data_IF_018585486714
#
_entry.id   IF_018585486714
#
_cell.length_a   1.000
_cell.length_b   1.000
_cell.length_c   1.000
_cell.angle_alpha   90.00
_cell.angle_beta   90.00
_cell.angle_gamma   90.00
#
_symmetry.space_group_name_H-M   'P 1'
#
loop_
_entity.id
_entity.type
_entity.pdbx_description
1 polymer ?
#
# COMPACT_ATOMS: atom_id res chain seq x y z
N UNK A 1 -14.32 -36.65 19.34
CA UNK A 1 -15.29 -35.56 19.68
C UNK A 1 -14.89 -34.85 20.75
N UNK A 2 -14.36 -35.21 21.79
CA UNK A 2 -14.26 -34.07 22.71
C UNK A 2 -13.03 -33.34 22.49
N UNK A 3 -12.28 -33.37 21.77
CA UNK A 3 -10.71 -32.61 21.42
C UNK A 3 -11.25 -31.76 20.53
N UNK A 4 -11.70 -31.96 19.71
CA UNK A 4 -12.13 -31.32 18.68
C UNK A 4 -12.71 -29.70 19.45
N UNK A 5 -13.59 -29.85 20.17
CA UNK A 5 -14.58 -28.67 20.86
C UNK A 5 -13.22 -28.06 21.85
N UNK A 6 -12.44 -28.61 22.41
CA UNK A 6 -11.32 -28.00 23.75
C UNK A 6 -10.53 -26.89 22.36
N UNK A 7 -9.96 -27.47 21.39
CA UNK A 7 -9.21 -26.88 20.52
C UNK A 7 -9.71 -25.33 19.85
N UNK A 8 -10.98 -25.72 19.30
CA UNK A 8 -12.23 -24.35 19.04
C UNK A 8 -11.91 -23.75 19.91
N UNK A 9 -12.24 -23.98 21.61
CA UNK A 9 -12.61 -22.62 22.72
C UNK A 9 -11.20 -22.07 22.99
N UNK A 10 -10.25 -22.93 22.43
CA UNK A 10 -8.73 -22.40 22.89
C UNK A 10 -8.30 -21.28 21.29
N UNK A 11 -8.45 -21.67 20.37
CA UNK A 11 -8.74 -20.74 19.20
C UNK A 11 -9.65 -19.58 19.42
N UNK A 12 -10.80 -19.55 20.08
CA UNK A 12 -11.37 -18.32 20.02
C UNK A 12 -11.35 -17.60 21.52
N UNK A 13 -10.62 -18.45 22.70
CA UNK A 13 -10.00 -17.13 23.53
C UNK A 13 -8.63 -16.83 23.24
N UNK A 14 -7.75 -17.50 22.13
CA UNK A 14 -6.79 -17.06 21.80
C UNK A 14 -6.77 -15.24 20.98
N UNK A 15 -7.73 -15.32 20.06
CA UNK A 15 -8.65 -14.00 19.30
C UNK A 15 -9.27 -13.45 20.35
N UNK A 16 -10.22 -13.87 21.13
CA UNK A 16 -10.33 -12.46 22.04
C UNK A 16 -9.81 -11.90 23.02
N UNK A 17 -8.61 -12.27 23.25
CA UNK A 17 -7.49 -11.96 24.23
C UNK A 17 -6.52 -10.95 23.65
N UNK A 18 -6.53 -11.12 22.06
CA UNK A 18 -5.90 -10.24 20.87
C UNK A 18 -6.44 -8.97 20.98
N UNK A 19 -8.12 -8.96 20.74
CA UNK A 19 -8.73 -7.89 20.87
C UNK A 19 -9.07 -6.89 22.51
N UNK A 20 -8.80 -7.78 23.01
CA UNK A 20 -8.80 -7.49 24.50
C UNK A 20 -7.56 -6.38 24.91
N UNK A 21 -6.38 -6.63 24.48
CA UNK A 21 -4.89 -6.11 24.66
C UNK A 21 -5.11 -4.54 23.90
N UNK A 22 -5.83 -4.85 23.09
CA UNK A 22 -6.38 -3.02 22.40
C UNK A 22 -6.76 -2.29 23.07
N UNK A 23 -7.62 -2.59 23.96
CA UNK A 23 -8.65 -1.84 24.82
C UNK A 23 -7.98 -1.39 26.41
N UNK A 24 -7.07 -1.63 26.78
CA UNK A 24 -6.02 -1.42 28.03
C UNK A 24 -4.77 -0.64 27.93
N UNK A 25 -4.75 0.27 28.05
CA UNK A 25 -3.21 1.32 27.52
C UNK A 25 -2.09 0.65 28.31
N UNK A 26 -1.30 -0.12 27.49
CA UNK A 26 -0.09 -0.26 27.50
C UNK A 26 0.68 0.35 26.51
N UNK A 27 1.25 1.43 26.87
CA UNK A 27 2.09 2.64 26.12
C UNK A 27 3.09 1.96 25.58
N UNK A 28 3.53 0.39 25.41
CA UNK A 28 4.68 -0.55 24.62
C UNK A 28 4.20 -1.43 23.73
N UNK A 29 2.83 -1.62 23.70
CA UNK A 29 1.99 -2.48 22.68
C UNK A 29 1.73 -1.97 21.03
N UNK A 30 2.09 -1.99 20.32
CA UNK A 30 1.96 -1.30 19.12
C UNK A 30 0.97 -1.15 18.34
N UNK A 31 0.08 -0.29 17.57
CA UNK A 31 -1.50 0.11 18.09
C UNK A 31 -1.49 -1.04 16.42
N UNK A 32 -2.67 -0.90 16.13
CA UNK A 32 -3.24 -2.16 14.62
C UNK A 32 -2.37 -1.25 13.71
N UNK A 33 -2.64 -0.15 13.03
CA UNK A 33 -2.35 0.76 12.18
C UNK A 33 -0.79 0.63 12.31
N UNK A 34 -0.04 0.61 13.57
CA UNK A 34 1.38 0.13 13.47
C UNK A 34 1.77 -1.42 12.91
N UNK A 35 0.96 -2.36 13.10
CA UNK A 35 1.01 -3.75 12.88
C UNK A 35 0.66 -3.91 11.12
N UNK A 36 -0.46 -2.76 10.89
CA UNK A 36 -0.99 -2.92 9.42
C UNK A 36 0.46 -2.18 8.34
N UNK A 37 1.37 -1.12 9.35
CA UNK A 37 2.44 -0.70 8.35
C UNK A 37 3.48 -1.50 8.17
N UNK A 38 3.71 -1.97 9.60
CA UNK A 38 4.88 -3.12 9.87
C UNK A 38 4.76 -4.42 8.35
N UNK A 39 3.56 -5.05 8.63
CA UNK A 39 3.12 -5.87 7.34
C UNK A 39 2.67 -5.39 6.12
N UNK A 40 2.31 -3.97 5.96
CA UNK A 40 2.60 -3.88 4.39
C UNK A 40 4.16 -3.43 3.87
N UNK A 41 4.91 -2.82 4.77
CA UNK A 41 5.83 -2.46 4.57
C UNK A 41 6.98 -3.70 4.21
N UNK A 42 6.76 -5.01 5.01
CA UNK A 42 7.09 -6.07 4.99
C UNK A 42 6.76 -6.86 3.40
N UNK A 43 5.77 -6.70 3.27
CA UNK A 43 5.60 -7.16 1.32
C UNK A 43 6.13 -5.85 0.78
N UNK A 44 6.00 -4.72 1.11
CA UNK A 44 6.65 -3.87 -0.15
C UNK A 44 8.01 -4.24 -0.09
N UNK A 45 9.15 -4.42 0.88
CA UNK A 45 10.27 -4.91 0.77
C UNK A 45 10.91 -6.49 0.17
N UNK A 46 9.52 -7.71 0.06
CA UNK A 46 9.73 -8.61 -0.32
C UNK A 46 9.76 -8.35 -2.52
N UNK A 47 9.14 -7.51 -2.60
CA UNK A 47 8.39 -7.55 -3.70
C UNK A 47 9.72 -6.40 -4.38
N UNK A 48 9.86 -5.26 -3.50
CA UNK A 48 11.46 -4.32 -4.43
C UNK A 48 12.15 -4.81 -3.67
N UNK A 49 12.65 -5.36 -3.01
CA UNK A 49 14.26 -5.54 -2.30
C UNK A 49 14.86 -4.30 -1.68
N UNK A 50 13.48 -3.19 -1.72
CA UNK A 50 14.01 -1.69 -0.70
C UNK A 50 13.91 -2.07 1.03
N UNK A 51 15.17 -1.60 1.06
CA UNK A 51 15.31 -2.18 3.01
C UNK A 51 14.90 -1.31 3.92
N UNK A 52 14.54 -0.09 3.33
CA UNK A 52 14.11 1.17 4.25
C UNK A 52 12.84 1.95 3.91
N UNK A 53 12.27 1.69 4.74
CA UNK A 53 10.89 2.70 4.64
C UNK A 53 11.28 4.24 4.49
N UNK A 54 11.10 5.43 3.39
CA UNK A 54 11.64 6.47 3.09
C UNK A 54 10.83 7.64 3.94
N UNK A 55 10.92 8.43 4.91
CA UNK A 55 10.04 8.79 5.74
C UNK A 55 9.38 10.18 5.57
N UNK A 56 9.89 10.11 4.18
CA UNK A 56 9.27 11.61 3.46
C UNK A 56 8.13 10.73 2.25
N UNK A 57 8.50 9.54 1.79
CA UNK A 57 7.46 8.88 1.51
C UNK A 57 6.46 8.70 2.12
N UNK A 58 6.83 7.91 3.42
CA UNK A 58 5.96 7.44 4.24
C UNK A 58 4.80 8.62 4.76
N UNK A 59 5.60 9.91 4.71
CA UNK A 59 4.42 11.06 5.12
C UNK A 59 3.80 11.39 4.08
N UNK A 60 3.86 11.25 2.43
CA UNK A 60 2.87 11.42 1.65
C UNK A 60 2.45 10.22 1.48
N UNK A 61 2.57 9.00 1.65
CA UNK A 61 1.59 7.65 1.87
C UNK A 61 0.42 8.05 2.87
N UNK A 62 1.01 8.68 4.25
CA UNK A 62 -0.04 8.99 4.89
C UNK A 62 -1.05 9.73 4.42
N UNK A 63 -0.37 11.08 3.72
CA UNK A 63 -1.79 12.24 3.81
C UNK A 63 -2.46 11.66 2.54
N UNK A 64 -2.54 10.25 1.57
CA UNK A 64 -3.11 9.94 0.59
C UNK A 64 -4.16 9.03 1.43
N UNK A 65 -3.81 8.52 2.60
CA UNK A 65 -5.12 7.95 3.81
C UNK A 65 -5.42 8.91 3.74
N UNK A 66 -5.88 10.43 4.12
CA UNK A 66 -6.05 11.14 4.47
C UNK A 66 -7.26 11.64 3.39
N UNK A 67 -6.97 11.40 2.44
CA UNK A 67 -7.79 11.73 1.13
C UNK A 67 -8.70 10.75 0.59
N UNK A 68 -9.27 9.39 1.25
CA UNK A 68 -10.02 8.53 1.09
C UNK A 68 -11.16 9.00 1.73
N UNK A 69 -12.12 8.85 0.58
CA UNK A 69 -13.84 8.99 1.36
C UNK A 69 -14.05 7.64 2.18
N UNK A 70 -13.94 7.78 3.10
CA UNK A 70 -14.01 6.52 4.58
C UNK A 70 -15.76 6.43 4.42
N UNK A 71 -16.95 6.78 3.84
CA UNK A 71 -18.05 6.40 3.96
C UNK A 71 -18.36 5.49 2.56
N UNK A 72 -17.50 6.06 1.82
CA UNK A 72 -17.95 5.18 0.29
C UNK A 72 -16.61 4.11 0.09
N UNK A 73 -16.14 3.85 0.86
CA UNK A 73 -14.56 3.31 0.85
C UNK A 73 -13.51 3.66 -0.24
N UNK A 74 -13.52 4.12 -0.90
CA UNK A 74 -13.29 4.65 -2.00
C UNK A 74 -12.27 6.05 -2.09
N UNK A 75 -11.41 6.16 -3.28
CA UNK A 75 -10.05 6.55 -3.26
C UNK A 75 -9.98 7.09 -4.98
N UNK A 76 -9.82 8.36 -5.20
CA UNK A 76 -9.87 9.35 -6.41
C UNK A 76 -8.20 9.12 -7.37
N UNK A 77 -7.79 8.31 -8.12
CA UNK A 77 -6.69 8.01 -8.23
C UNK A 77 -5.58 9.42 -8.98
N UNK A 78 -6.94 9.98 -9.34
CA UNK A 78 -6.18 11.67 -9.46
C UNK A 78 -5.36 12.20 -8.59
N UNK A 79 -5.64 11.93 -7.53
CA UNK A 79 -4.92 12.42 -6.27
C UNK A 79 -3.80 11.91 -5.75
N UNK A 80 -2.91 10.75 -6.93
CA UNK A 80 -2.03 9.63 -6.64
C UNK A 80 -0.72 10.66 -6.76
N UNK A 81 -0.62 11.58 -7.64
CA UNK A 81 0.64 12.80 -8.08
C UNK A 81 -0.15 13.60 -8.10
N UNK A 82 0.83 14.91 -8.30
CA UNK A 82 1.12 16.14 -8.53
C UNK A 82 0.25 16.19 -9.80
N UNK A 83 -0.22 16.95 -10.77
CA UNK A 83 0.11 17.54 -11.82
C UNK A 83 1.33 18.22 -12.79
N UNK A 84 1.94 18.99 -11.58
CA UNK A 84 2.86 18.88 -12.24
C UNK A 84 3.95 18.36 -11.96
N UNK A 85 4.34 17.36 -11.22
CA UNK A 85 5.29 16.25 -11.21
C UNK A 85 4.84 15.54 -12.34
N UNK A 86 3.59 15.36 -13.17
CA UNK A 86 3.37 14.19 -13.89
C UNK A 86 3.39 14.59 -15.45
N UNK A 87 3.11 16.02 -15.36
CA UNK A 87 3.92 17.04 -16.63
C UNK A 87 5.77 17.20 -16.81
N UNK A 88 6.44 17.16 -15.85
CA UNK A 88 7.75 17.30 -15.57
C UNK A 88 8.00 16.02 -16.21
N UNK A 89 7.66 14.77 -15.53
CA UNK A 89 7.97 13.38 -16.15
C UNK A 89 7.42 12.63 -17.38
N UNK A 90 6.41 13.18 -18.22
CA UNK A 90 5.88 13.44 -19.50
C UNK A 90 6.99 14.51 -20.35
N UNK A 91 7.74 15.17 -19.76
CA UNK A 91 9.23 15.57 -20.61
C UNK A 91 9.92 15.12 -20.74
N UNK A 92 10.45 14.72 -19.28
CA UNK A 92 11.71 14.18 -18.93
C UNK A 92 11.59 12.65 -19.99
N UNK A 93 10.49 12.15 -19.66
CA UNK A 93 10.52 10.94 -20.73
C UNK A 93 10.69 10.79 -21.83
N UNK A 94 10.19 12.29 -23.01
CA UNK A 94 10.89 12.30 -23.88
C UNK A 94 12.03 12.18 -24.21
N UNK A 95 12.76 12.41 -23.38
CA UNK A 95 14.10 12.16 -23.88
C UNK A 95 14.78 11.44 -23.40
N UNK A 96 14.18 9.83 -22.96
CA UNK A 96 14.25 8.78 -22.63
C UNK A 96 14.49 7.92 -21.43
N UNK A 97 14.41 9.09 -20.11
CA UNK A 97 14.72 9.06 -19.24
C UNK A 97 13.63 9.87 -18.40
N UNK A 98 12.73 9.18 -16.97
CA UNK A 98 11.77 10.29 -16.54
C UNK A 98 12.04 9.29 -15.10
N UNK A 99 11.93 10.24 -13.82
CA UNK A 99 11.42 9.42 -12.77
C UNK A 99 10.05 10.52 -12.31
N UNK A 100 9.41 10.06 -11.22
CA UNK A 100 7.85 10.24 -10.83
C UNK A 100 8.13 9.82 -9.48
N UNK A 101 6.92 10.36 -8.55
CA UNK A 101 6.52 10.17 -7.25
C UNK A 101 5.33 9.72 -7.27
N UNK A 102 4.51 8.38 -7.19
CA UNK A 102 3.05 8.63 -6.66
C UNK A 102 3.01 8.07 -5.17
N UNK A 103 1.75 8.31 -4.91
CA UNK A 103 1.04 7.78 -3.86
C UNK A 103 -0.14 7.05 -3.84
N UNK A 104 -0.86 5.95 -3.33
CA UNK A 104 -1.52 5.45 -3.23
C UNK A 104 -1.93 4.47 -2.19
N UNK A 105 -3.37 4.72 -1.48
CA UNK A 105 -4.06 3.90 -0.65
C UNK A 105 -3.85 2.39 -1.66
N UNK A 106 -4.31 1.03 -0.43
CA UNK A 106 -3.83 -0.29 -1.09
C UNK A 106 -5.67 -0.41 -1.83
N UNK A 107 -5.77 -0.97 -2.91
CA UNK A 107 -6.81 -1.46 -3.73
C UNK A 107 -7.38 -3.12 -3.20
N UNK A 108 -8.71 -3.02 -2.87
CA UNK A 108 -9.94 -3.77 -2.46
C UNK A 108 -8.99 -5.33 -3.47
N UNK A 109 -9.25 -4.84 -4.86
CA UNK A 109 -9.78 -5.74 -5.78
C UNK A 109 -8.85 -5.61 -7.09
N UNK A 110 -8.21 -4.29 -7.34
CA UNK A 110 -7.17 -3.96 -8.50
C UNK A 110 -7.95 -2.88 -9.28
N UNK A 111 -9.43 -3.28 -9.72
CA UNK A 111 -9.91 -2.66 -10.39
C UNK A 111 -10.76 -1.39 -10.27
N UNK A 112 -10.53 -0.09 -11.59
CA UNK A 112 -10.49 0.98 -11.80
C UNK A 112 -11.65 1.04 -12.18
N UNK A 113 -12.31 2.18 -12.05
CA UNK A 113 -13.87 2.64 -12.90
C UNK A 113 -13.27 4.06 -12.83
N UNK A 114 -13.55 4.71 -13.77
CA UNK A 114 -13.38 6.29 -14.52
C UNK A 114 -12.19 7.05 -13.36
N UNK A 115 -11.14 6.42 -13.00
CA UNK A 115 -10.02 7.08 -12.24
C UNK A 115 -10.38 6.51 -10.63
N UNK A 116 -11.80 6.04 -10.38
CA UNK A 116 -12.13 5.72 -8.79
C UNK A 116 -12.15 4.17 -8.39
N UNK A 117 -11.14 4.06 -7.75
CA UNK A 117 -11.01 2.35 -6.99
C UNK A 117 -11.43 2.16 -5.52
N UNK A 118 -12.04 0.99 -5.21
CA UNK A 118 -12.22 0.52 -3.98
C UNK A 118 -11.19 0.72 -2.62
N UNK A 119 -11.10 0.99 -1.85
CA UNK A 119 -9.70 0.87 -1.24
C UNK A 119 -10.10 0.08 -0.04
N UNK A 120 -9.02 -0.93 0.11
CA UNK A 120 -9.00 -2.02 0.99
C UNK A 120 -9.22 -1.48 2.19
N UNK A 121 -9.81 -1.60 3.48
CA UNK A 121 -9.94 -1.45 4.51
C UNK A 121 -9.16 -2.94 5.42
N UNK A 122 -8.30 -2.61 6.12
CA UNK A 122 -7.48 -3.70 6.97
C UNK A 122 -7.97 -3.91 8.13
N UNK A 123 -8.14 -5.35 8.48
CA UNK A 123 -8.92 -5.89 9.29
C UNK A 123 -7.75 -6.70 10.04
N UNK A 124 -8.31 -7.94 11.03
CA UNK A 124 -7.56 -8.80 11.79
C UNK A 124 -7.98 -9.49 10.89
N UNK A 125 -8.58 -9.98 9.99
CA UNK A 125 -9.04 -10.89 9.10
C UNK A 125 -7.73 -11.20 7.90
N UNK A 126 -7.56 -10.09 7.44
CA UNK A 126 -6.97 -9.83 6.37
C UNK A 126 -5.50 -9.28 6.30
N UNK A 127 -5.27 -8.89 7.34
CA UNK A 127 -4.29 -8.21 7.49
C UNK A 127 -2.73 -9.01 6.87
N UNK A 128 -3.29 -10.42 6.89
CA UNK A 128 -2.16 -11.55 6.76
C UNK A 128 -1.93 -11.84 5.37
N UNK A 129 -2.88 -11.34 4.18
CA UNK A 129 -3.10 -11.26 3.08
C UNK A 129 -2.60 -9.99 2.35
N UNK A 130 -1.70 -9.46 2.87
CA UNK A 130 -0.66 -8.05 2.52
C UNK A 130 0.54 -8.74 2.04
N UNK A 131 0.93 -10.20 2.53
CA UNK A 131 1.93 -10.38 1.60
C UNK A 131 2.01 -11.14 0.46
N UNK A 132 0.76 -11.29 -0.30
CA UNK A 132 0.30 -11.97 -1.41
C UNK A 132 -0.02 -10.85 -2.43
N UNK A 133 0.38 -9.40 -1.81
CA UNK A 133 0.40 -8.36 -3.27
C UNK A 133 1.92 -8.46 -3.88
N UNK A 134 2.70 -9.13 -3.97
CA UNK A 134 4.23 -9.07 -4.56
C UNK A 134 4.00 -9.47 -6.16
N UNK A 135 3.40 -10.09 -6.60
CA UNK A 135 2.86 -10.68 -8.11
C UNK A 135 2.23 -9.21 -8.69
N UNK A 136 1.47 -9.17 -7.84
CA UNK A 136 0.70 -7.77 -8.44
C UNK A 136 1.46 -6.51 -8.60
N UNK A 137 2.48 -6.50 -7.78
CA UNK A 137 3.43 -5.34 -7.95
C UNK A 137 4.12 -5.82 -9.57
N UNK A 138 4.86 -6.81 -9.63
CA UNK A 138 5.32 -7.49 -10.64
C UNK A 138 4.82 -6.96 -11.76
N UNK A 139 3.54 -7.29 -11.81
CA UNK A 139 2.72 -7.31 -13.27
C UNK A 139 2.50 -5.87 -13.37
N UNK A 140 1.97 -4.89 -12.73
CA UNK A 140 2.21 -3.05 -12.79
C UNK A 140 3.08 -2.48 -13.00
N UNK A 141 4.46 -2.74 -12.94
CA UNK A 141 5.68 -3.01 -13.36
C UNK A 141 5.99 -3.67 -14.99
N UNK A 142 5.91 -4.34 -14.90
CA UNK A 142 5.60 -4.60 -16.48
C UNK A 142 4.92 -4.38 -17.35
N UNK A 143 3.79 -4.16 -16.92
CA UNK A 143 2.73 -3.02 -17.77
C UNK A 143 3.38 -1.58 -17.85
N UNK A 144 4.11 -0.86 -16.99
CA UNK A 144 4.60 0.41 -17.31
C UNK A 144 5.31 0.11 -18.10
N UNK A 145 6.90 -0.68 -17.73
CA UNK A 145 7.54 -0.89 -18.52
C UNK A 145 7.01 -1.06 -20.41
N UNK A 146 6.04 -2.10 -20.53
CA UNK A 146 5.60 -2.40 -22.07
C UNK A 146 5.65 -1.01 -22.36
N UNK A 147 4.49 0.31 -21.93
CA UNK A 147 3.50 1.14 -21.65
C UNK A 147 4.56 1.91 -22.21
N UNK A 148 5.55 2.41 -21.73
CA UNK A 148 7.03 2.97 -22.25
C UNK A 148 8.17 2.66 -23.15
N UNK A 149 7.80 1.19 -23.48
CA UNK A 149 8.74 0.74 -24.37
C UNK A 149 10.45 0.12 -23.87
N UNK A 150 10.28 0.34 -22.60
CA UNK A 150 11.51 0.61 -22.17
C UNK A 150 11.55 -0.38 -20.76
N UNK A 151 12.30 0.20 -19.58
CA UNK A 151 12.43 -0.80 -18.06
C UNK A 151 11.63 0.36 -17.06
N UNK A 152 11.38 -0.26 -16.27
CA UNK A 152 10.76 0.60 -14.89
C UNK A 152 11.58 -0.15 -14.14
N UNK A 153 12.13 0.94 -12.62
CA UNK A 153 12.52 0.52 -11.74
C UNK A 153 12.05 1.11 -10.58
N UNK A 154 12.04 0.99 -9.22
CA UNK A 154 11.22 1.54 -8.03
C UNK A 154 12.41 1.97 -7.62
N UNK A 155 13.10 3.01 -7.29
CA UNK A 155 14.25 3.72 -6.30
C UNK A 155 13.87 3.73 -4.85
N UNK A 156 12.39 4.08 -4.32
CA UNK A 156 12.39 4.58 -2.50
C UNK A 156 11.02 3.97 -2.63
N UNK A 157 10.87 3.84 -1.29
CA UNK A 157 9.04 3.28 -1.68
C UNK A 157 8.94 3.87 0.40
N UNK A 158 7.71 4.22 0.63
CA UNK A 158 7.27 4.73 1.91
C UNK A 158 5.80 3.63 2.38
N UNK A 159 5.99 3.07 3.31
CA UNK A 159 4.34 2.78 3.54
C UNK A 159 3.86 3.29 4.66
N UNK A 160 2.88 3.75 5.18
CA UNK A 160 2.18 4.41 6.00
C UNK A 160 0.85 3.29 6.17
N UNK A 161 0.35 3.38 7.71
CA UNK A 161 -1.03 2.67 7.83
C UNK A 161 -1.77 4.09 8.81
N UNK A 162 -2.74 4.24 8.74
CA UNK A 162 -3.73 4.92 9.55
C UNK A 162 -4.71 4.43 10.13
N UNK A 163 -5.79 4.65 11.21
CA UNK A 163 -7.04 4.93 11.40
C UNK A 163 -7.85 6.07 11.43
N UNK A 164 -9.00 5.91 10.30
CA UNK A 164 -9.52 7.01 10.23
C UNK A 164 -11.09 6.39 9.93
N UNK A 165 -11.83 7.87 11.11
CA UNK A 165 -13.18 6.70 11.33
C UNK A 165 -13.49 5.15 12.03
N UNK A 166 -12.71 4.82 12.77
CA UNK A 166 -12.48 3.21 12.89
C UNK A 166 -11.92 2.42 12.01
N UNK A 167 -12.08 2.79 10.91
CA UNK A 167 -11.09 1.60 10.04
C UNK A 167 -9.55 2.26 9.64
N UNK A 168 -8.92 0.92 9.81
CA UNK A 168 -7.43 1.30 9.55
C UNK A 168 -7.74 1.10 7.67
N UNK A 169 -6.69 1.90 7.31
CA UNK A 169 -6.42 1.87 5.89
C UNK A 169 -4.56 1.89 6.17
N UNK A 170 -3.88 1.43 4.96
CA UNK A 170 -2.71 1.84 4.30
C UNK A 170 -2.19 2.17 2.90
N UNK A 171 -1.63 2.98 2.91
CA UNK A 171 -1.03 3.67 1.96
C UNK A 171 0.54 3.12 1.37
N UNK A 172 0.83 3.55 -0.20
CA UNK A 172 2.23 3.00 -0.50
C UNK A 172 2.73 4.09 -1.13
N UNK A 173 3.54 5.21 -0.82
CA UNK A 173 4.08 6.30 -1.76
C UNK A 173 5.75 5.61 -2.55
N UNK A 174 5.77 5.64 -3.82
CA UNK A 174 6.77 5.11 -4.32
C UNK A 174 7.39 5.91 -5.21
N UNK A 175 8.91 6.07 -5.51
CA UNK A 175 9.30 6.93 -6.27
C UNK A 175 10.20 5.55 -7.51
N UNK A 176 9.63 5.64 -8.76
CA UNK A 176 10.16 4.79 -9.53
C UNK A 176 10.84 5.73 -10.90
N UNK A 177 11.76 5.21 -11.39
CA UNK A 177 12.62 5.52 -12.52
C UNK A 177 11.99 5.05 -13.81
N UNK A 178 11.63 5.48 -14.62
CA UNK A 178 11.34 4.67 -16.21
C UNK A 178 12.45 5.01 -17.44
N UNK A 179 13.06 4.46 -18.14
CA UNK A 179 14.18 4.61 -19.33
C UNK A 179 13.08 3.66 -20.22
N UNK A 180 13.11 4.20 -20.87
CA UNK A 180 11.94 4.69 -22.33
C UNK A 180 13.34 4.06 -23.40
N UNK A 181 13.39 3.44 -24.29
CA UNK A 181 13.60 3.02 -25.46
C UNK A 181 13.27 4.40 -26.41
N UNK A 182 14.75 4.93 -27.18
CA UNK A 182 14.44 6.22 -27.96
C UNK A 182 13.40 5.93 -29.04
N UNK A 183 12.23 6.85 -29.22
CA UNK A 183 11.76 6.66 -30.23
C UNK A 183 12.23 7.00 -31.54
N UNK A 184 12.61 5.98 -32.79
CA UNK A 184 12.78 6.24 -34.06
C UNK A 184 12.12 6.55 -34.78
#
# INVERSE_FOLDING_TARGET
>A
MKMLKKMAALLLAGVMALALLTACGDDSAPSFAQKTEDAAFGAMKQATGIQVNDADLKKLAESKIDLIDTEKGTFDSRKSYSVEDYKKFQQDISTGKGSMTMALPLMKDGKMQNGIYEVMEITADNIGSLNQGTDTMQDLLDGMASAYGGSVKITKIGVAAKTVNGKTYAAVAMTYEVTAKPQQ
#
